data_IF_452085836267
#
_entry.id   IF_452085836267
#
_cell.length_a   1.000
_cell.length_b   1.000
_cell.length_c   1.000
_cell.angle_alpha   90.00
_cell.angle_beta   90.00
_cell.angle_gamma   90.00
#
_symmetry.space_group_name_H-M   'P 1'
#
loop_
_entity.id
_entity.type
_entity.pdbx_description
1 polymer ?
#
# COMPACT_ATOMS: atom_id res chain seq x y z
N UNK A 1 -5.78 -34.42 -26.50
CA UNK A 1 -5.89 -32.66 -26.72
C UNK A 1 -5.92 -32.44 -25.25
N UNK A 2 -4.78 -32.70 -24.50
CA UNK A 2 -4.63 -32.24 -23.07
C UNK A 2 -5.02 -31.43 -22.60
N UNK A 3 -6.16 -30.17 -22.00
CA UNK A 3 -6.45 -29.07 -22.06
C UNK A 3 -5.43 -28.56 -20.77
N UNK A 4 -4.22 -27.80 -20.72
CA UNK A 4 -3.11 -27.23 -20.07
C UNK A 4 -3.82 -26.58 -19.37
N UNK A 5 -3.99 -26.98 -18.09
CA UNK A 5 -5.03 -25.78 -16.99
C UNK A 5 -3.98 -25.07 -16.77
N UNK A 6 -4.08 -23.85 -17.51
CA UNK A 6 -3.03 -22.49 -16.92
C UNK A 6 -3.03 -22.30 -15.14
N UNK A 7 -4.12 -22.67 -14.68
CA UNK A 7 -4.05 -22.99 -12.88
C UNK A 7 -3.23 -23.59 -12.64
N UNK A 8 -2.43 -24.25 -13.33
CA UNK A 8 -1.08 -25.42 -12.47
C UNK A 8 0.57 -24.82 -12.58
N UNK A 9 0.87 -23.70 -13.44
CA UNK A 9 1.86 -22.97 -13.14
C UNK A 9 1.81 -22.22 -12.28
N UNK A 10 3.23 -22.49 -11.08
CA UNK A 10 3.14 -21.54 -9.39
C UNK A 10 3.83 -19.81 -10.09
N UNK A 11 4.34 -20.14 -11.17
CA UNK A 11 4.34 -18.44 -11.58
C UNK A 11 3.19 -18.25 -12.46
N UNK A 12 2.44 -18.35 -12.30
CA UNK A 12 1.06 -18.07 -12.57
C UNK A 12 0.21 -17.34 -11.57
N UNK A 13 0.11 -18.43 -10.38
CA UNK A 13 -0.76 -17.80 -9.11
C UNK A 13 0.01 -16.94 -8.53
N UNK A 14 1.56 -16.47 -8.58
CA UNK A 14 2.03 -15.88 -7.73
C UNK A 14 2.12 -14.48 -8.55
N UNK A 15 1.77 -14.69 -10.19
CA UNK A 15 1.13 -13.08 -10.82
C UNK A 15 -0.01 -12.66 -10.76
N UNK A 16 -0.93 -14.08 -10.84
CA UNK A 16 -2.72 -13.48 -10.40
C UNK A 16 -2.40 -12.60 -8.63
N UNK A 17 -1.68 -13.19 -7.57
CA UNK A 17 -1.80 -12.66 -6.20
C UNK A 17 -1.33 -11.27 -6.26
N UNK A 18 -0.23 -11.08 -7.18
CA UNK A 18 0.25 -9.70 -6.98
C UNK A 18 -0.94 -8.58 -7.50
N UNK A 19 -1.31 -9.08 -9.19
CA UNK A 19 -2.49 -8.03 -9.51
C UNK A 19 -4.14 -7.83 -8.82
N UNK A 20 -4.48 -9.25 -8.15
CA UNK A 20 -5.23 -9.32 -6.87
C UNK A 20 -4.88 -8.46 -5.88
N UNK A 21 -3.63 -8.18 -5.39
CA UNK A 21 -3.49 -7.20 -4.13
C UNK A 21 -3.26 -5.62 -5.07
N UNK A 22 -3.08 -5.04 -5.90
CA UNK A 22 -2.85 -4.10 -6.44
C UNK A 22 -4.62 -3.35 -6.88
N UNK A 23 -5.58 -4.65 -7.13
CA UNK A 23 -6.61 -4.30 -7.56
C UNK A 23 -7.57 -3.88 -6.61
N UNK A 24 -7.18 -4.32 -5.20
CA UNK A 24 -7.84 -4.15 -4.39
C UNK A 24 -7.44 -2.76 -3.62
N UNK A 25 -6.33 -2.65 -3.65
CA UNK A 25 -5.69 -1.41 -3.53
C UNK A 25 -6.63 -0.12 -4.45
N UNK A 26 -6.66 -0.29 -5.67
CA UNK A 26 -7.36 0.62 -6.01
C UNK A 26 -8.93 0.57 -6.16
N UNK A 27 -9.53 -0.28 -5.52
CA UNK A 27 -10.96 -0.48 -5.45
C UNK A 27 -11.01 0.56 -4.24
N UNK A 28 -10.18 0.46 -3.27
CA UNK A 28 -9.86 1.16 -1.65
C UNK A 28 -9.58 2.72 -2.14
N UNK A 29 -9.20 3.16 -3.06
CA UNK A 29 -8.57 4.46 -3.38
C UNK A 29 -9.60 5.14 -4.09
N UNK A 30 -10.30 4.40 -4.93
CA UNK A 30 -11.31 4.90 -6.04
C UNK A 30 -12.62 4.93 -4.97
N UNK A 31 -12.99 4.16 -3.52
CA UNK A 31 -13.67 4.39 -3.01
C UNK A 31 -13.66 5.87 -1.42
N UNK A 32 -12.20 5.77 -1.43
CA UNK A 32 -11.91 6.67 -0.87
C UNK A 32 -12.00 8.16 -1.75
N UNK A 33 -11.76 8.01 -3.08
CA UNK A 33 -11.95 9.56 -3.42
C UNK A 33 -13.15 9.63 -3.64
N UNK A 34 -14.09 9.15 -3.97
CA UNK A 34 -15.84 9.15 -4.40
C UNK A 34 -16.22 9.93 -3.35
N UNK A 35 -16.04 8.90 -2.25
CA UNK A 35 -16.80 9.30 -0.33
C UNK A 35 -16.26 10.35 -0.09
N UNK A 36 -14.82 11.17 -0.05
CA UNK A 36 -13.97 12.14 0.23
C UNK A 36 -14.44 13.33 -0.91
N UNK A 37 -14.97 13.52 -1.94
CA UNK A 37 -15.15 14.17 -2.61
C UNK A 37 -16.76 14.46 -2.68
N UNK A 38 -17.32 13.43 -2.24
CA UNK A 38 -18.70 13.76 -1.30
C UNK A 38 -19.10 14.57 -0.41
N UNK A 39 -18.13 13.93 0.70
CA UNK A 39 -17.84 15.00 1.79
C UNK A 39 -17.39 16.30 1.74
N UNK A 40 -16.70 16.50 0.94
CA UNK A 40 -15.91 17.69 0.67
C UNK A 40 -17.23 18.51 0.15
N UNK A 41 -17.95 17.94 -1.09
CA UNK A 41 -18.79 18.79 -1.24
C UNK A 41 -20.46 18.76 -0.25
N UNK A 42 -20.47 18.10 0.24
CA UNK A 42 -21.56 18.26 1.34
C UNK A 42 -21.39 19.18 2.09
N UNK A 43 -19.94 19.59 2.79
CA UNK A 43 -19.09 20.33 3.51
C UNK A 43 -19.66 21.91 2.72
N UNK A 44 -19.03 22.39 1.80
CA UNK A 44 -19.43 23.05 0.58
C UNK A 44 -20.68 23.71 0.74
N UNK A 45 -21.54 22.48 0.92
CA UNK A 45 -22.98 22.80 0.78
C UNK A 45 -23.69 23.54 1.90
N UNK A 46 -23.37 22.50 3.14
CA UNK A 46 -24.22 22.87 4.40
C UNK A 46 -23.36 24.05 5.03
N UNK A 47 -21.59 24.08 5.72
CA UNK A 47 -21.15 24.65 5.91
C UNK A 47 -19.85 24.99 5.69
N UNK A 48 -19.45 25.69 5.09
CA UNK A 48 -17.65 26.23 4.41
C UNK A 48 -17.04 26.54 5.74
N UNK A 49 -17.46 27.06 6.94
CA UNK A 49 -16.82 27.62 8.20
C UNK A 49 -15.90 26.79 8.78
N UNK A 50 -16.62 25.19 9.14
CA UNK A 50 -16.22 24.04 9.64
C UNK A 50 -15.98 22.94 8.64
N UNK A 51 -14.67 22.41 8.49
CA UNK A 51 -14.36 21.71 7.75
C UNK A 51 -14.47 20.00 8.44
N UNK A 52 -15.09 19.67 8.60
CA UNK A 52 -16.04 18.29 9.83
C UNK A 52 -14.77 17.21 8.61
N UNK A 53 -15.05 17.18 7.51
CA UNK A 53 -14.02 16.40 6.42
C UNK A 53 -12.93 16.18 6.61
N UNK A 54 -12.20 16.48 8.16
CA UNK A 54 -10.88 16.62 7.87
C UNK A 54 -10.82 15.02 8.55
N UNK A 55 -11.69 14.83 9.86
CA UNK A 55 -12.15 13.68 10.50
C UNK A 55 -11.78 12.65 9.95
N UNK A 56 -12.95 12.19 8.30
CA UNK A 56 -12.77 11.41 7.79
C UNK A 56 -11.21 10.81 6.88
N UNK A 57 -11.16 12.20 6.13
CA UNK A 57 -9.95 12.33 5.29
C UNK A 57 -8.77 11.77 5.81
N UNK A 58 -8.63 12.21 7.41
CA UNK A 58 -7.51 11.84 8.07
C UNK A 58 -7.50 10.35 8.45
N UNK A 59 -8.68 9.97 9.08
CA UNK A 59 -8.45 8.77 9.66
C UNK A 59 -7.99 7.80 8.40
N UNK A 60 -9.01 7.82 7.27
CA UNK A 60 -9.25 6.96 6.42
C UNK A 60 -8.43 7.32 5.52
N UNK A 61 -7.37 8.47 5.27
CA UNK A 61 -6.26 8.85 4.68
C UNK A 61 -4.97 7.52 5.44
N UNK A 62 -4.94 7.75 6.32
CA UNK A 62 -3.94 7.22 7.10
C UNK A 62 -3.67 5.41 7.04
N UNK A 63 -5.17 5.08 6.85
CA UNK A 63 -5.48 3.68 6.49
C UNK A 63 -5.09 3.40 5.05
N UNK A 64 -5.45 3.79 3.57
CA UNK A 64 -5.17 3.85 2.51
C UNK A 64 -3.25 3.84 2.52
N UNK A 65 -2.70 5.09 3.14
CA UNK A 65 -1.52 5.51 3.24
C UNK A 65 -0.89 3.53 4.07
N UNK A 66 -0.91 2.97 4.80
CA UNK A 66 -0.39 2.10 5.10
C UNK A 66 -0.63 1.13 4.16
N UNK A 67 -2.08 1.08 3.64
CA UNK A 67 -2.17 -0.10 2.67
C UNK A 67 -1.61 0.13 1.29
N UNK A 68 -1.31 1.16 1.10
CA UNK A 68 -0.39 1.49 -0.33
C UNK A 68 1.01 1.02 0.21
N UNK A 69 2.08 1.22 1.35
CA UNK A 69 3.21 1.40 1.91
C UNK A 69 2.89 -0.84 1.38
N UNK A 70 2.34 -1.62 1.88
CA UNK A 70 1.74 -2.64 2.21
C UNK A 70 1.83 -3.27 0.43
N UNK A 71 1.11 -3.03 -0.06
CA UNK A 71 1.22 -3.45 -1.46
C UNK A 71 2.43 -2.60 -2.84
N UNK A 72 2.52 -1.70 -2.25
CA UNK A 72 4.25 -1.06 -3.13
C UNK A 72 5.67 -1.70 -2.63
N UNK A 73 5.49 -1.20 -1.26
CA UNK A 73 6.76 -2.01 -0.33
C UNK A 73 6.35 -3.58 -0.31
N UNK A 74 6.99 -4.53 -1.18
CA UNK A 74 6.85 -5.88 -0.40
C UNK A 74 7.89 -6.32 0.28
N UNK A 75 7.08 -6.14 1.90
CA UNK A 75 7.17 -6.39 2.73
C UNK A 75 8.08 -5.43 3.63
N UNK A 76 7.56 -4.15 4.16
CA UNK A 76 8.37 -2.60 4.62
C UNK A 76 9.33 -3.71 5.82
N UNK A 77 8.61 -4.50 6.60
CA UNK A 77 9.30 -5.34 8.04
C UNK A 77 10.83 -5.92 7.30
N UNK A 78 10.47 -6.73 6.29
CA UNK A 78 11.83 -7.39 5.68
C UNK A 78 12.85 -6.22 5.08
N UNK A 79 12.54 -5.22 4.24
CA UNK A 79 13.49 -3.98 4.09
C UNK A 79 13.78 -3.42 5.51
N UNK A 80 13.31 -2.92 6.11
CA UNK A 80 13.96 -2.47 6.91
C UNK A 80 14.46 -3.30 8.31
N UNK A 81 13.89 -4.67 7.97
CA UNK A 81 15.01 -5.53 9.10
C UNK A 81 16.48 -6.19 8.01
N UNK A 82 16.87 -5.52 6.97
CA UNK A 82 17.77 -6.24 6.26
C UNK A 82 18.41 -4.85 6.27
N UNK A 83 18.47 -3.78 6.49
CA UNK A 83 18.69 -2.25 6.67
C UNK A 83 19.45 -1.84 8.10
N UNK A 84 18.81 -2.36 8.84
CA UNK A 84 19.45 -3.11 10.50
C UNK A 84 20.30 -3.64 10.30
N UNK A 85 19.79 -5.05 9.66
CA UNK A 85 21.25 -6.05 9.72
C UNK A 85 22.46 -5.62 8.62
N UNK A 86 22.27 -5.06 7.74
CA UNK A 86 23.55 -4.60 7.15
C UNK A 86 24.36 -3.00 8.18
N UNK A 87 23.54 -2.18 8.98
CA UNK A 87 24.13 -1.42 9.83
C UNK A 87 24.94 -2.10 10.66
N UNK A 88 24.11 -3.40 11.04
CA UNK A 88 25.07 -3.93 12.38
C UNK A 88 26.68 -5.03 11.94
N UNK A 89 26.22 -5.64 10.81
CA UNK A 89 27.46 -5.67 10.16
C UNK A 89 28.55 -4.77 9.59
N UNK A 90 27.95 -3.79 9.03
CA UNK A 90 28.75 -2.64 8.99
C UNK A 90 29.87 -1.96 10.00
N UNK A 91 28.67 -1.92 11.46
CA UNK A 91 29.74 -1.55 12.52
C UNK A 91 30.70 -2.89 13.23
N UNK A 92 30.52 -4.04 13.31
CA UNK A 92 31.41 -5.26 13.78
C UNK A 92 32.65 -5.81 12.23
N UNK A 93 32.48 -5.46 10.94
CA UNK A 93 33.24 -5.66 10.20
C UNK A 93 33.58 -4.25 9.47
N UNK A 94 34.69 -3.22 9.84
CA UNK A 94 35.33 -2.43 9.55
C UNK A 94 36.09 -2.52 8.41
N UNK A 95 35.63 -2.57 6.51
CA UNK A 95 36.12 -2.83 5.86
C UNK A 95 37.59 -1.49 5.74
N UNK A 96 38.54 -2.33 5.96
CA UNK A 96 40.02 -1.21 6.23
C UNK A 96 39.84 -0.72 4.67
N UNK A 97 39.97 0.50 4.88
CA UNK A 97 40.19 1.47 3.38
C UNK A 97 41.52 0.93 2.43
N UNK A 98 41.00 0.42 1.48
CA UNK A 98 42.47 -0.13 0.39
C UNK A 98 43.47 1.25 0.26
#
# INVERSE_FOLDING_TARGET
>A
MSDANPNANPHYQDAQRQIERKVGFYLHLAAYLIVNSGLLLLNFLHNPDRPWVLGPVLGWGIGLLFHALTVFLRNPGAQWKRRMIERELKKHNPTPPA
#
